data_IF_471927771525
#
_entry.id   IF_471927771525
#
_cell.length_a   1.000
_cell.length_b   1.000
_cell.length_c   1.000
_cell.angle_alpha   90.00
_cell.angle_beta   90.00
_cell.angle_gamma   90.00
#
_symmetry.space_group_name_H-M   'P 1'
#
loop_
_entity.id
_entity.type
_entity.pdbx_description
1 polymer ?
#
# COMPACT_ATOMS: atom_id res chain seq x y z
N UNK A 1 6.40 18.91 10.70
CA UNK A 1 6.50 17.71 9.51
C UNK A 1 5.45 16.27 9.89
N UNK A 2 5.03 16.72 11.03
CA UNK A 2 4.17 15.68 11.64
C UNK A 2 2.40 16.10 10.78
N UNK A 3 2.49 17.17 9.85
CA UNK A 3 1.12 16.94 9.32
C UNK A 3 1.26 15.64 8.23
N UNK A 4 2.17 15.97 7.90
CA UNK A 4 2.38 14.23 6.22
C UNK A 4 1.93 13.12 7.02
N UNK A 5 1.96 12.47 8.05
CA UNK A 5 2.01 11.57 8.54
C UNK A 5 0.51 11.33 8.81
N UNK A 6 -0.04 12.67 9.69
CA UNK A 6 -2.01 13.30 10.01
C UNK A 6 -2.64 12.88 8.45
N UNK A 7 -1.83 13.66 7.41
CA UNK A 7 -2.92 13.16 6.12
C UNK A 7 -2.97 12.37 5.73
N UNK A 8 -1.56 11.23 5.71
CA UNK A 8 -1.69 9.71 5.42
C UNK A 8 -2.99 8.79 6.15
N UNK A 9 -2.89 9.50 7.75
CA UNK A 9 -4.09 9.03 8.39
C UNK A 9 -5.58 8.94 7.84
N UNK A 10 -5.68 10.51 7.66
CA UNK A 10 -7.08 11.25 7.47
C UNK A 10 -7.04 10.38 5.97
N UNK A 11 -6.81 10.50 5.15
CA UNK A 11 -7.08 9.99 3.50
C UNK A 11 -6.97 8.54 3.68
N UNK A 12 -6.76 7.90 4.79
CA UNK A 12 -6.44 6.24 4.99
C UNK A 12 -8.17 6.07 5.70
N UNK A 13 -8.26 7.17 6.81
CA UNK A 13 -9.62 6.44 7.17
C UNK A 13 -10.59 7.22 6.49
N UNK A 14 -10.45 7.88 5.53
CA UNK A 14 -11.43 8.97 4.72
C UNK A 14 -12.17 7.82 3.52
N UNK A 15 -10.86 7.17 3.34
CA UNK A 15 -10.95 5.40 2.26
C UNK A 15 -11.25 4.44 2.78
N UNK A 16 -11.50 4.65 4.48
CA UNK A 16 -12.26 3.13 4.63
C UNK A 16 -14.11 4.02 4.97
N UNK A 17 -14.20 4.72 5.17
CA UNK A 17 -15.47 5.76 5.16
C UNK A 17 -16.18 5.60 3.78
N UNK A 18 -15.48 6.09 2.90
CA UNK A 18 -15.93 6.22 1.69
C UNK A 18 -16.36 4.53 1.32
N UNK A 19 -15.25 3.91 1.49
CA UNK A 19 -15.59 2.57 1.27
C UNK A 19 -16.62 1.76 1.55
N UNK A 20 -16.60 1.85 2.95
CA UNK A 20 -18.11 0.88 3.29
C UNK A 20 -19.64 1.75 3.25
N UNK A 21 -19.49 3.15 2.97
CA UNK A 21 -20.62 3.85 2.22
C UNK A 21 -20.76 3.09 0.79
N UNK A 22 -19.89 2.90 -0.04
CA UNK A 22 -19.83 1.57 -1.06
C UNK A 22 -20.56 0.72 -1.13
N UNK A 23 -19.62 -0.27 -0.16
CA UNK A 23 -20.02 -1.89 0.62
C UNK A 23 -22.04 -1.77 0.66
N UNK A 24 -22.53 -0.77 1.47
CA UNK A 24 -23.58 -0.69 1.97
C UNK A 24 -24.25 0.35 1.49
N UNK A 25 -24.71 0.33 0.31
CA UNK A 25 -25.61 1.84 -0.09
C UNK A 25 -27.46 1.59 0.72
N UNK A 26 -27.47 0.38 1.42
CA UNK A 26 -28.88 0.23 2.19
C UNK A 26 -28.44 1.79 3.44
N UNK A 27 -27.02 1.42 4.11
CA UNK A 27 -26.95 2.87 5.42
C UNK A 27 -27.48 4.11 4.96
N UNK A 28 -27.25 4.25 3.47
CA UNK A 28 -27.28 6.18 3.44
C UNK A 28 -29.39 5.99 3.51
N UNK A 29 -29.71 5.53 3.38
CA UNK A 29 -30.99 5.42 2.88
C UNK A 29 -31.78 5.98 1.78
N UNK A 30 -31.22 5.85 0.62
CA UNK A 30 -31.25 6.17 -0.35
C UNK A 30 -32.13 5.21 -1.61
N UNK A 31 -33.20 5.87 -1.67
CA UNK A 31 -33.83 5.17 -2.71
C UNK A 31 -33.43 3.69 -3.98
N UNK A 32 -34.13 2.70 -3.48
CA UNK A 32 -33.62 1.73 -4.75
C UNK A 32 -33.72 1.96 -6.30
N UNK A 33 -33.28 3.05 -6.72
CA UNK A 33 -33.56 3.29 -7.86
C UNK A 33 -32.11 2.39 -9.13
N UNK A 34 -32.68 1.99 -10.46
CA UNK A 34 -32.10 1.75 -11.24
C UNK A 34 -30.86 2.19 -11.53
N UNK A 35 -29.59 1.77 -10.99
CA UNK A 35 -28.24 2.34 -11.50
C UNK A 35 -27.56 2.75 -10.05
N UNK A 36 -27.93 2.27 -8.79
CA UNK A 36 -27.00 2.48 -7.57
C UNK A 36 -25.71 1.94 -7.77
N UNK A 37 -25.81 0.40 -8.26
CA UNK A 37 -24.59 -0.50 -8.36
C UNK A 37 -23.71 0.47 -8.89
N UNK A 38 -23.34 1.54 -10.29
CA UNK A 38 -22.58 1.98 -10.57
C UNK A 38 -21.77 2.78 -9.57
N UNK A 39 -22.88 3.72 -9.11
CA UNK A 39 -22.19 4.57 -7.92
C UNK A 39 -21.46 3.52 -6.97
N UNK A 40 -22.22 2.38 -6.70
CA UNK A 40 -21.60 1.68 -5.45
C UNK A 40 -20.26 1.39 -5.75
N UNK A 41 -20.05 1.08 -6.98
CA UNK A 41 -18.24 0.23 -7.31
C UNK A 41 -17.46 1.53 -7.27
N UNK A 42 -18.14 2.51 -8.20
CA UNK A 42 -17.37 3.47 -8.30
C UNK A 42 -16.73 4.36 -6.75
N UNK A 43 -17.84 4.08 -5.72
CA UNK A 43 -17.42 4.53 -4.32
C UNK A 43 -16.24 3.66 -3.71
N UNK A 44 -16.71 2.07 -3.82
CA UNK A 44 -15.89 1.31 -3.39
C UNK A 44 -14.18 1.26 -4.32
N UNK A 45 -14.54 1.95 -5.00
CA UNK A 45 -13.20 1.97 -6.19
C UNK A 45 -12.06 3.00 -5.84
N UNK A 46 -12.97 4.31 -5.16
CA UNK A 46 -12.29 5.08 -4.69
C UNK A 46 -12.31 5.49 -3.45
N UNK A 47 -12.74 5.06 -2.79
CA UNK A 47 -12.39 4.49 -1.06
C UNK A 47 -11.69 3.59 -0.97
N UNK A 48 -11.00 2.32 -1.53
CA UNK A 48 -9.83 1.46 -1.89
C UNK A 48 -8.94 2.19 -2.22
N UNK A 49 -9.00 3.25 -2.96
CA UNK A 49 -7.29 3.57 -3.25
C UNK A 49 -7.11 5.07 -2.61
N UNK A 50 -8.19 5.54 -1.80
CA UNK A 50 -7.76 6.27 -0.90
C UNK A 50 -6.91 5.89 0.45
N UNK A 51 -7.78 4.71 0.81
CA UNK A 51 -7.00 4.06 1.96
C UNK A 51 -5.63 3.26 1.57
N UNK A 52 -5.80 2.92 0.18
CA UNK A 52 -3.80 2.39 -0.01
C UNK A 52 -2.93 3.29 -0.22
N UNK A 53 -3.54 4.28 -0.72
CA UNK A 53 -2.58 5.55 -0.75
C UNK A 53 -2.45 6.39 0.01
N UNK A 54 -3.23 6.36 1.41
CA UNK A 54 -3.23 6.56 2.62
C UNK A 54 -2.14 5.97 3.67
N UNK A 55 -2.61 4.37 3.46
CA UNK A 55 -1.71 3.84 4.26
C UNK A 55 -0.05 3.35 3.56
N UNK A 56 0.33 4.30 2.64
CA UNK A 56 1.92 4.32 1.83
C UNK A 56 2.29 5.32 2.07
N UNK A 57 1.31 6.67 2.03
CA UNK A 57 1.87 7.93 3.06
C UNK A 57 2.03 7.96 3.88
N UNK A 58 1.19 7.23 4.71
CA UNK A 58 1.44 7.53 6.24
C UNK A 58 2.84 6.71 6.82
N UNK A 59 3.07 5.12 5.92
CA UNK A 59 4.29 4.59 6.08
C UNK A 59 5.09 5.20 5.80
N UNK A 60 5.54 6.17 4.81
CA UNK A 60 6.75 6.96 4.52
C UNK A 60 6.96 8.11 5.24
N UNK A 61 6.41 8.66 5.65
CA UNK A 61 6.47 9.89 6.55
C UNK A 61 6.57 9.30 8.00
N UNK A 62 5.72 8.33 8.25
CA UNK A 62 5.81 7.59 10.07
C UNK A 62 7.42 6.89 10.05
N UNK A 63 7.82 6.01 9.28
CA UNK A 63 8.71 4.90 9.36
C UNK A 63 10.00 5.40 8.73
N UNK A 64 9.71 5.92 7.31
CA UNK A 64 10.78 5.95 6.63
C UNK A 64 11.06 7.29 5.61
N UNK A 65 11.21 8.44 6.44
CA UNK A 65 11.66 9.64 6.47
C UNK A 65 12.59 9.80 5.70
N UNK A 66 14.07 9.11 6.34
CA UNK A 66 15.20 9.92 5.85
C UNK A 66 15.76 8.32 5.38
N UNK A 67 15.62 7.60 4.91
CA UNK A 67 15.89 6.03 4.37
C UNK A 67 16.04 6.25 3.23
N UNK A 68 17.01 6.41 2.14
CA UNK A 68 16.34 6.41 0.42
C UNK A 68 15.46 4.83 0.19
N UNK A 69 14.94 5.38 -0.59
CA UNK A 69 13.57 3.92 -0.73
C UNK A 69 14.39 2.76 -1.83
N UNK A 70 14.29 1.70 -1.18
CA UNK A 70 14.96 0.78 -1.98
C UNK A 70 13.83 -0.27 -2.87
N UNK A 71 15.00 -1.05 -4.14
CA UNK A 71 14.40 -1.51 -4.72
C UNK A 71 13.12 -2.50 -4.41
N UNK A 72 12.96 -3.21 -3.56
CA UNK A 72 11.85 -3.73 -2.89
C UNK A 72 10.67 -3.15 -2.35
N UNK A 73 10.89 -1.62 -1.48
CA UNK A 73 9.94 -0.47 -0.98
C UNK A 73 9.35 -0.60 -2.61
N UNK A 74 10.30 -0.12 -3.56
CA UNK A 74 9.70 0.49 -5.23
C UNK A 74 8.65 -0.65 -5.54
N UNK A 75 8.92 -2.01 -5.49
CA UNK A 75 8.53 -3.07 -6.33
C UNK A 75 7.23 -3.16 -5.11
N UNK A 76 7.02 -3.12 -4.24
CA UNK A 76 6.17 -2.82 -3.28
C UNK A 76 5.01 -2.31 -3.56
N UNK A 77 5.27 -0.56 -3.42
CA UNK A 77 4.60 0.25 -4.17
C UNK A 77 3.91 0.33 -5.45
N UNK A 78 4.79 -0.29 -6.35
CA UNK A 78 4.03 -0.83 -7.76
C UNK A 78 3.11 -1.81 -7.80
N UNK A 79 3.19 -3.14 -7.07
CA UNK A 79 2.46 -3.85 -7.14
C UNK A 79 1.09 -3.70 -5.95
N UNK A 80 1.22 -2.39 -5.34
CA UNK A 80 0.38 -1.75 -4.53
C UNK A 80 -0.60 -1.27 -5.56
N UNK A 81 0.18 0.09 -6.28
CA UNK A 81 -1.17 0.57 -7.32
C UNK A 81 -1.37 -0.77 -8.21
N UNK A 82 -0.65 -2.01 -8.92
CA UNK A 82 -1.03 -2.51 -9.88
C UNK A 82 -2.55 -3.33 -9.19
N UNK A 83 -2.42 -3.74 -7.90
CA UNK A 83 -3.96 -4.26 -7.24
C UNK A 83 -4.82 -3.17 -7.53
N UNK A 84 -4.79 -1.81 -7.20
CA UNK A 84 -5.81 -0.80 -7.49
C UNK A 84 -6.65 -1.26 -8.98
N UNK A 85 -5.58 -1.08 -9.94
CA UNK A 85 -5.39 -1.13 -11.57
C UNK A 85 -6.84 -2.10 -11.73
N UNK A 86 -5.98 -3.30 -11.42
CA UNK A 86 -6.80 -4.35 -11.68
C UNK A 86 -8.23 -4.52 -10.60
N UNK A 87 -8.52 -3.62 -9.30
CA UNK A 87 -9.64 -3.78 -9.13
C UNK A 87 -10.46 -2.22 -10.00
N UNK A 88 -9.55 -1.14 -10.91
CA UNK A 88 -10.67 -0.60 -11.54
C UNK A 88 -11.02 -1.62 -12.62
N UNK A 89 -10.01 -2.59 -13.43
CA UNK A 89 -10.46 -3.50 -14.44
C UNK A 89 -11.60 -4.12 -13.99
N UNK A 90 -11.72 -4.69 -13.05
CA UNK A 90 -12.80 -5.72 -12.48
C UNK A 90 -13.90 -5.11 -12.13
N UNK A 91 -13.83 -4.13 -11.21
CA UNK A 91 -15.14 -3.06 -10.96
C UNK A 91 -15.79 -2.51 -12.28
N UNK A 92 -15.02 -2.05 -13.22
CA UNK A 92 -15.77 -1.58 -14.45
C UNK A 92 -16.03 -2.11 -15.57
N UNK A 93 -15.76 -3.43 -15.22
CA UNK A 93 -16.44 -4.37 -15.99
C UNK A 93 -17.18 -4.92 -16.98
N UNK A 94 -18.67 -4.74 -16.14
CA UNK A 94 -19.96 -4.71 -16.75
C UNK A 94 -20.08 -2.85 -17.45
N UNK A 95 -19.31 -1.76 -17.09
CA UNK A 95 -19.53 -0.39 -17.85
C UNK A 95 -18.44 -0.81 -19.45
N UNK A 96 -17.60 -1.54 -19.44
CA UNK A 96 -16.63 -1.83 -20.07
C UNK A 96 -17.75 -2.84 -21.24
N UNK A 97 -18.50 -3.69 -21.07
CA UNK A 97 -18.90 -4.43 -21.79
C UNK A 97 -18.55 -5.73 -21.71
N UNK A 98 -17.40 -6.23 -21.25
CA UNK A 98 -16.78 -8.32 -20.53
C UNK A 98 -17.51 -8.37 -19.64
N UNK A 99 -18.55 -7.35 -18.88
CA UNK A 99 -18.70 -8.13 -17.36
C UNK A 99 -20.41 -9.08 -17.87
N UNK A 100 -20.57 -9.99 -17.01
CA UNK A 100 -21.37 -10.99 -16.86
C UNK A 100 -22.94 -10.81 -16.71
N UNK A 101 -23.42 -9.71 -16.44
CA UNK A 101 -24.68 -9.02 -15.61
C UNK A 101 -25.25 -7.97 -16.93
N UNK A 102 -25.69 -9.00 -17.71
CA UNK A 102 -26.55 -7.81 -18.71
C UNK A 102 -28.00 -7.36 -17.93
N UNK A 103 -28.20 -5.86 -17.75
CA UNK A 103 -28.80 -5.06 -17.13
C UNK A 103 -30.33 -5.88 -17.93
N UNK A 104 -30.80 -6.71 -17.10
CA UNK A 104 -32.06 -7.03 -17.08
C UNK A 104 -33.28 -6.07 -16.10
N UNK A 105 -34.25 -5.66 -16.88
CA UNK A 105 -35.22 -4.44 -16.39
C UNK A 105 -36.27 -4.77 -14.73
N UNK A 106 -35.78 -5.75 -14.72
CA UNK A 106 -36.70 -6.67 -13.44
C UNK A 106 -36.05 -7.12 -12.31
N UNK A 107 -34.42 -7.22 -12.60
CA UNK A 107 -33.78 -8.48 -11.62
C UNK A 107 -33.17 -7.53 -10.54
N UNK A 108 -32.98 -7.19 -9.23
CA UNK A 108 -32.33 -6.72 -7.87
C UNK A 108 -30.71 -7.17 -9.13
N UNK A 109 -29.91 -5.51 -9.13
CA UNK A 109 -29.04 -5.21 -9.57
C UNK A 109 -27.75 -5.57 -8.12
N UNK A 110 -27.00 -6.85 -8.09
CA UNK A 110 -26.18 -7.68 -7.33
C UNK A 110 -25.43 -7.46 -8.53
N UNK A 111 -24.00 -7.49 -7.49
CA UNK A 111 -22.77 -7.02 -7.98
C UNK A 111 -22.41 -9.10 -8.81
N UNK A 112 -22.20 -8.76 -10.66
CA UNK A 112 -21.41 -10.15 -10.75
C UNK A 112 -20.50 -10.69 -9.89
N UNK A 113 -20.89 -12.12 -9.61
CA UNK A 113 -19.82 -13.02 -8.64
C UNK A 113 -18.02 -12.90 -9.02
N UNK A 114 -18.14 -12.99 -10.48
CA UNK A 114 -16.76 -12.49 -11.10
C UNK A 114 -15.98 -11.61 -10.79
N UNK A 115 -16.80 -10.11 -10.40
CA UNK A 115 -16.99 -8.81 -10.78
C UNK A 115 -16.34 -8.97 -8.93
N UNK A 116 -17.02 -9.37 -7.71
CA UNK A 116 -17.14 -9.49 -6.81
C UNK A 116 -15.29 -10.21 -6.66
N UNK A 117 -15.15 -11.42 -7.34
CA UNK A 117 -13.81 -12.24 -6.71
C UNK A 117 -12.49 -11.03 -7.35
N UNK A 118 -13.08 -10.59 -8.69
CA UNK A 118 -12.18 -9.85 -9.14
C UNK A 118 -11.33 -8.88 -8.09
N UNK A 119 -12.11 -7.98 -7.73
CA UNK A 119 -12.41 -6.86 -6.48
C UNK A 119 -11.31 -7.41 -5.36
N UNK A 120 -11.79 -8.44 -4.90
CA UNK A 120 -11.15 -8.81 -3.71
C UNK A 120 -9.48 -9.70 -3.93
N UNK A 121 -9.54 -10.16 -4.99
CA UNK A 121 -8.26 -11.01 -5.44
C UNK A 121 -7.38 -9.52 -5.64
N UNK A 122 -8.06 -8.44 -6.19
CA UNK A 122 -7.34 -7.33 -6.39
C UNK A 122 -6.80 -6.96 -4.92
N UNK A 123 -7.96 -6.25 -3.84
CA UNK A 123 -7.33 -5.87 -2.51
C UNK A 123 -6.34 -6.82 -1.70
N UNK A 124 -6.53 -8.07 -1.96
CA UNK A 124 -5.21 -9.00 -1.75
C UNK A 124 -3.75 -8.48 -2.14
N UNK A 125 -3.96 -8.24 -3.71
CA UNK A 125 -2.79 -7.44 -4.28
C UNK A 125 -1.78 -6.81 -3.42
N UNK A 126 -3.13 -5.72 -4.12
CA UNK A 126 -2.67 -4.44 -3.64
C UNK A 126 -1.68 -4.12 -1.56
N UNK A 127 -2.76 -5.15 -0.47
CA UNK A 127 -2.55 -5.33 0.74
C UNK A 127 -0.87 -6.25 0.63
N UNK A 128 -0.83 -6.69 -0.34
CA UNK A 128 0.75 -8.17 -0.57
C UNK A 128 1.35 -6.65 -0.70
N UNK A 129 1.51 -5.83 -1.94
CA UNK A 129 2.07 -5.42 -2.15
C UNK A 129 2.52 -3.63 -1.15
N UNK A 130 1.87 -3.54 -0.05
CA UNK A 130 1.84 -2.46 1.13
C UNK A 130 2.62 -3.52 2.15
N UNK A 131 2.44 -5.02 2.24
CA UNK A 131 3.22 -5.28 3.32
C UNK A 131 4.84 -5.56 2.74
N UNK A 132 4.76 -5.83 1.57
CA UNK A 132 6.31 -5.79 0.89
C UNK A 132 6.80 -4.53 1.23
N UNK A 133 6.55 -3.34 1.04
CA UNK A 133 7.08 -1.78 1.40
C UNK A 133 7.28 -1.84 2.57
N UNK A 134 6.75 -2.67 3.88
CA UNK A 134 6.80 -2.55 5.12
C UNK A 134 7.94 -3.03 6.04
N UNK A 135 7.86 -4.65 4.50
CA UNK A 135 9.21 -5.60 5.47
C UNK A 135 9.97 -5.51 5.06
N UNK A 136 10.30 -4.96 3.50
CA UNK A 136 11.63 -4.28 2.80
C UNK A 136 12.26 -3.08 4.17
N UNK A 137 11.18 -2.15 3.79
CA UNK A 137 11.73 -1.21 4.85
C UNK A 137 12.55 -1.85 6.41
N UNK A 138 11.73 -2.41 6.98
CA UNK A 138 12.13 -3.07 8.50
C UNK A 138 13.18 -3.85 8.25
N UNK A 139 13.59 -4.69 7.11
CA UNK A 139 15.01 -5.52 6.73
C UNK A 139 15.64 -4.35 6.78
N UNK A 140 16.01 -3.46 6.34
CA UNK A 140 17.32 -2.38 6.56
C UNK A 140 17.42 -1.82 7.93
N UNK A 141 16.20 -1.46 8.86
CA UNK A 141 16.51 -0.84 9.67
C UNK A 141 17.26 -1.55 10.69
N UNK A 142 17.22 -3.53 10.33
CA UNK A 142 17.98 -4.39 11.48
C UNK A 142 19.54 -4.42 10.61
N UNK A 143 20.11 -3.94 9.93
CA UNK A 143 21.38 -4.07 9.61
C UNK A 143 21.61 -2.82 9.91
N UNK A 144 21.43 -0.89 9.61
CA UNK A 144 21.97 -0.20 9.81
C UNK A 144 22.88 -0.72 11.49
N UNK A 145 23.02 -0.93 12.47
CA UNK A 145 23.30 -0.74 13.94
C UNK A 145 24.29 -1.66 13.52
N UNK A 146 23.97 -3.06 12.57
CA UNK A 146 25.89 -4.17 12.55
C UNK A 146 26.66 -3.63 11.94
N UNK A 147 26.26 -2.90 10.88
CA UNK A 147 27.22 -1.96 9.82
C UNK A 147 28.20 -1.10 10.78
N UNK A 148 27.31 -0.35 11.15
CA UNK A 148 28.01 0.76 11.86
C UNK A 148 28.80 0.10 13.08
N UNK A 149 28.86 -0.96 14.24
CA UNK A 149 29.01 -1.80 14.85
C UNK A 149 30.49 -2.27 14.32
N UNK A 150 30.15 -2.93 12.93
CA UNK A 150 31.25 -3.67 12.10
C UNK A 150 32.43 -2.31 11.68
N UNK A 151 31.94 -1.35 11.22
CA UNK A 151 33.21 -0.31 10.82
C UNK A 151 33.92 0.04 12.33
N UNK A 152 33.14 0.38 13.49
CA UNK A 152 33.53 0.65 14.65
C UNK A 152 34.74 -0.33 15.30
N UNK A 153 34.57 -1.40 14.62
CA UNK A 153 35.69 -2.40 15.18
C UNK A 153 36.38 -2.56 14.10
N UNK A 154 36.47 -3.05 12.62
CA UNK A 154 37.36 -2.49 11.93
C UNK A 154 38.04 -1.26 12.22
N UNK A 155 37.83 -0.49 12.27
CA UNK A 155 38.83 1.21 12.58
C UNK A 155 39.54 1.05 13.74
N UNK A 156 38.92 0.05 15.00
CA UNK A 156 39.68 -0.18 16.19
C UNK A 156 40.75 -1.45 15.69
N UNK A 157 40.71 -2.07 14.95
CA UNK A 157 41.43 -3.33 14.21
C UNK A 157 42.92 -2.51 13.50
N UNK A 158 42.65 -1.71 13.14
CA UNK A 158 43.23 -1.22 12.11
C UNK A 158 43.98 0.28 12.63
N UNK A 159 43.17 0.84 13.75
CA UNK A 159 44.32 1.68 14.75
C UNK A 159 45.41 0.54 15.05
N UNK A 160 45.23 -0.61 15.69
CA UNK A 160 45.41 -1.39 16.20
C UNK A 160 47.05 -1.51 15.63
N UNK A 161 46.68 -2.39 14.23
CA UNK A 161 48.10 -2.57 13.53
C UNK A 161 48.36 -1.34 12.99
N UNK A 162 48.17 0.04 13.14
CA UNK A 162 49.41 1.03 13.18
C UNK A 162 50.26 1.39 14.10
N UNK A 163 49.47 1.19 15.72
CA UNK A 163 50.55 1.32 16.89
C UNK A 163 51.22 0.35 17.02
N UNK A 164 51.19 -0.88 16.46
CA UNK A 164 52.25 -2.44 16.50
C UNK A 164 52.93 -1.82 15.61
N UNK A 165 53.04 -1.03 14.66
CA UNK A 165 54.06 -0.75 13.35
C UNK A 165 54.68 0.00 14.04
N UNK A 166 54.66 1.10 14.49
CA UNK A 166 55.13 2.19 15.21
C UNK A 166 56.27 1.55 16.53
N UNK A 167 55.91 0.48 17.22
CA UNK A 167 56.65 0.07 18.56
C UNK A 167 57.72 -0.62 17.75
N UNK A 168 57.84 -1.28 16.65
CA UNK A 168 58.39 -1.70 15.56
C UNK A 168 60.12 -1.16 14.61
N UNK A 169 59.43 -0.18 15.08
CA UNK A 169 60.64 0.56 14.40
C UNK A 169 61.99 1.06 15.71
N UNK A 170 63.67 -0.10 15.29
CA UNK A 170 64.24 0.31 16.06
C UNK A 170 64.97 1.66 15.51
N UNK A 171 65.00 2.81 16.80
CA UNK A 171 65.93 3.62 16.53
C UNK A 171 67.49 3.58 15.93
#
# INVERSE_FOLDING_TARGET
MWRFAQVGIALGALGVMICFMGLFPGVTGAPTTVGIGLVQVAMVLVGYSLLILGALTYLKYTFFLEVPATLSQQVGVRLALTGILFAALAGLADILGFGTHIRDDSGDIFFGQLQVIGILASFALSSLGVLVYVLAGAHIARHAPVEALSESIAGVDDTRELMLVELDEPL
#
